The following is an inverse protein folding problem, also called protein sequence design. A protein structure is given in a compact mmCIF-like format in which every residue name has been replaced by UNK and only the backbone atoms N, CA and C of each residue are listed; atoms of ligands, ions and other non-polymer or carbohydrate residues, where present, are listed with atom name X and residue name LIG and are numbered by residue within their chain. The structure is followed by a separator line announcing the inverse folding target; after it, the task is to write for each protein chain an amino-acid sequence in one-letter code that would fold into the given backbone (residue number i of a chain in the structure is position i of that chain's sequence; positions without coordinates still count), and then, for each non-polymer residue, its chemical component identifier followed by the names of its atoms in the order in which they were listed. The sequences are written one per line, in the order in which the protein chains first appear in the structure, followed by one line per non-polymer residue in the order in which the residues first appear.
data_IF_332611994332
#
_entry.id   IF_332611994332
#
_cell.length_a   1.000
_cell.length_b   1.000
_cell.length_c   1.000
_cell.angle_alpha   90.00
_cell.angle_beta   90.00
_cell.angle_gamma   90.00
#
_symmetry.space_group_name_H-M   'P 1'
#
loop_
_entity.id
_entity.type
_entity.pdbx_description
1 polymer ?
#
# COMPACT_ATOMS: atom_id res chain seq x y z
N UNK A 1 6.52 -8.66 -6.54
CA UNK A 1 7.18 -7.46 -7.28
C UNK A 1 6.59 -6.14 -6.51
N UNK A 2 5.78 -5.96 -5.95
CA UNK A 2 5.49 -4.87 -5.07
C UNK A 2 6.39 -4.57 -4.16
N UNK A 3 6.97 -5.44 -3.51
CA UNK A 3 7.92 -4.97 -2.18
C UNK A 3 8.81 -4.91 -2.67
N UNK A 4 9.74 -5.66 -4.03
CA UNK A 4 10.95 -4.59 -4.85
C UNK A 4 10.41 -3.85 -4.71
N UNK A 5 9.81 -3.37 -6.08
CA UNK A 5 9.79 -2.43 -6.24
C UNK A 5 9.73 -0.79 -5.34
N UNK A 6 9.29 -1.31 -4.15
CA UNK A 6 9.36 -0.23 -3.54
C UNK A 6 10.87 -0.17 -2.31
N UNK A 7 11.58 -1.33 -2.12
CA UNK A 7 12.71 -1.05 -1.88
C UNK A 7 13.76 -0.37 -3.35
N UNK A 8 13.49 -0.75 -4.67
CA UNK A 8 14.52 -0.66 -5.36
C UNK A 8 13.89 1.57 -5.51
N UNK A 9 12.71 1.60 -5.21
CA UNK A 9 12.14 3.00 -4.96
C UNK A 9 13.02 3.99 -4.06
N UNK A 10 13.25 3.60 -2.63
CA UNK A 10 13.87 4.16 -1.81
C UNK A 10 15.48 3.90 -1.71
N UNK A 11 15.82 2.85 -2.82
CA UNK A 11 17.45 2.57 -3.02
C UNK A 11 17.80 1.11 -1.30
N UNK A 12 17.10 0.35 -1.13
CA UNK A 12 16.55 -0.62 0.35
C UNK A 12 16.41 -1.86 -0.31
N UNK A 13 17.43 -2.42 -1.19
CA UNK A 13 16.94 -3.48 -1.82
C UNK A 13 18.44 -4.14 -1.04
N UNK A 14 19.45 -3.76 -0.35
CA UNK A 14 20.00 -4.46 0.45
C UNK A 14 19.33 -4.80 1.72
N UNK A 15 18.32 -4.61 2.22
CA UNK A 15 17.50 -5.28 3.48
C UNK A 15 16.92 -6.33 2.88
N UNK A 16 16.53 -6.32 1.64
CA UNK A 16 16.11 -7.92 0.97
C UNK A 16 17.29 -8.99 0.56
N UNK A 17 18.40 -8.57 0.12
CA UNK A 17 19.71 -9.34 0.01
C UNK A 17 20.60 -9.80 1.25
N UNK A 18 21.05 -8.47 1.57
CA UNK A 18 21.76 -8.68 3.07
C UNK A 18 20.71 -9.08 4.39
N UNK A 19 19.76 -8.61 4.09
CA UNK A 19 18.74 -8.59 5.75
C UNK A 19 17.69 -9.99 5.87
N UNK A 20 17.90 -10.83 4.29
CA UNK A 20 16.78 -11.77 4.35
C UNK A 20 17.08 -12.80 3.19
N UNK A 21 18.33 -12.67 2.64
CA UNK A 21 18.97 -13.51 1.66
C UNK A 21 17.73 -13.83 0.51
N UNK A 22 17.46 -12.67 -0.03
CA UNK A 22 16.73 -12.58 -1.09
C UNK A 22 17.44 -12.70 -2.53
N UNK A 23 17.88 -13.42 -3.23
CA UNK A 23 18.51 -13.17 -4.81
C UNK A 23 17.96 -12.34 -5.55
N UNK A 24 18.38 -10.98 -5.47
CA UNK A 24 18.06 -10.22 -7.10
C UNK A 24 18.58 -10.42 -8.15
N UNK A 25 19.75 -11.21 -7.98
CA UNK A 25 20.36 -11.06 -9.44
C UNK A 25 19.82 -11.47 -10.66
N UNK A 26 19.28 -12.51 -10.94
CA UNK A 26 18.36 -12.94 -11.83
C UNK A 26 17.65 -11.79 -12.42
N UNK A 27 16.96 -10.61 -11.68
CA UNK A 27 16.06 -9.38 -11.90
C UNK A 27 16.72 -8.23 -12.32
N UNK A 28 18.34 -8.60 -11.70
CA UNK A 28 19.26 -7.68 -11.76
C UNK A 28 19.76 -7.69 -13.96
N UNK A 29 20.18 -9.07 -13.59
CA UNK A 29 20.55 -9.68 -15.30
C UNK A 29 19.62 -9.30 -16.04
N UNK A 30 18.28 -9.79 -16.30
CA UNK A 30 17.07 -9.41 -16.64
C UNK A 30 16.77 -7.92 -17.22
N UNK A 31 17.39 -7.27 -15.91
CA UNK A 31 16.80 -5.66 -16.24
C UNK A 31 18.02 -4.93 -16.76
N UNK A 32 19.13 -5.22 -16.61
CA UNK A 32 20.16 -5.27 -17.61
C UNK A 32 20.24 -5.02 -19.02
N UNK A 33 19.93 -6.60 -19.04
CA UNK A 33 19.55 -7.15 -20.71
C UNK A 33 18.41 -6.25 -21.82
N UNK A 34 17.74 -6.33 -20.91
CA UNK A 34 16.02 -5.47 -21.52
C UNK A 34 16.48 -3.65 -21.36
N UNK A 35 16.91 -3.53 -20.50
CA UNK A 35 16.94 -2.22 -20.04
C UNK A 35 17.91 -0.89 -20.24
N UNK A 36 18.87 -1.87 -20.79
CA UNK A 36 20.45 -1.90 -20.71
C UNK A 36 20.64 -0.35 -21.30
N UNK A 37 20.13 -0.27 -22.49
CA UNK A 37 20.49 1.47 -23.47
C UNK A 37 19.00 2.16 -22.68
N UNK A 38 18.28 1.96 -21.76
CA UNK A 38 16.86 2.61 -21.64
C UNK A 38 17.36 3.55 -20.56
N UNK A 39 17.85 4.84 -20.40
CA UNK A 39 17.63 5.76 -19.62
C UNK A 39 16.98 5.48 -18.31
N UNK A 40 15.55 4.82 -18.17
CA UNK A 40 14.73 4.71 -17.07
C UNK A 40 14.78 6.33 -15.98
N UNK A 41 14.31 7.01 -16.48
CA UNK A 41 14.52 8.69 -16.10
C UNK A 41 13.44 8.85 -15.56
N UNK A 42 12.36 8.36 -15.27
CA UNK A 42 11.04 8.07 -14.62
C UNK A 42 11.35 7.59 -13.53
N UNK A 43 12.06 6.55 -13.48
CA UNK A 43 12.60 5.84 -11.79
C UNK A 43 13.73 6.39 -11.25
N UNK A 44 14.03 7.51 -11.55
CA UNK A 44 15.08 8.41 -10.77
C UNK A 44 14.93 8.16 -9.48
N UNK A 45 15.77 8.00 -8.17
CA UNK A 45 15.59 8.14 -6.93
C UNK A 45 15.67 9.52 -6.78
N UNK A 46 14.78 10.38 -5.62
CA UNK A 46 15.04 11.03 -5.39
C UNK A 46 16.02 10.87 -3.98
N UNK A 47 17.61 12.02 -3.96
CA UNK A 47 18.20 11.95 -2.80
C UNK A 47 19.14 10.79 -3.04
N UNK A 48 19.72 10.41 -4.19
CA UNK A 48 20.60 9.32 -4.60
C UNK A 48 21.87 9.76 -5.09
N UNK A 49 22.16 10.47 -4.30
CA UNK A 49 24.01 11.72 -4.61
C UNK A 49 24.56 10.50 -3.83
N UNK A 50 24.20 9.90 -3.24
CA UNK A 50 25.38 8.88 -2.36
C UNK A 50 25.76 7.91 -2.70
N UNK A 51 25.28 7.31 -4.22
CA UNK A 51 25.46 5.62 -4.87
C UNK A 51 26.50 5.94 -5.67
N UNK A 52 27.00 4.89 -5.74
CA UNK A 52 28.31 5.05 -7.16
C UNK A 52 27.06 4.80 -8.42
N UNK A 53 27.86 5.68 -9.68
CA UNK A 53 26.96 5.80 -10.73
C UNK A 53 26.52 4.57 -10.98
N UNK A 54 27.42 3.46 -11.16
CA UNK A 54 26.58 2.01 -11.48
C UNK A 54 25.94 0.94 -10.85
N UNK A 55 25.91 1.52 -9.58
CA UNK A 55 25.04 1.11 -8.84
C UNK A 55 23.68 1.66 -8.91
N UNK A 56 23.91 2.93 -8.97
CA UNK A 56 22.04 4.14 -9.07
C UNK A 56 21.78 3.47 -10.71
N UNK A 57 22.47 3.36 -11.64
CA UNK A 57 22.23 3.09 -12.80
C UNK A 57 21.04 1.38 -13.03
N UNK A 58 21.87 0.71 -12.08
CA UNK A 58 21.46 -0.71 -12.11
C UNK A 58 20.34 -0.47 -11.25
N UNK A 59 20.07 0.17 -10.32
CA UNK A 59 18.95 0.20 -9.24
C UNK A 59 17.62 0.63 -10.28
N UNK A 60 18.01 1.74 -11.57
CA UNK A 60 17.25 2.69 -12.19
C UNK A 60 16.30 1.29 -12.77
N UNK A 61 17.49 0.45 -13.57
CA UNK A 61 17.02 -1.09 -14.62
C UNK A 61 15.97 -1.72 -13.79
N UNK A 62 16.66 -2.10 -12.47
CA UNK A 62 15.87 -3.28 -11.69
C UNK A 62 14.52 -2.21 -11.24
N UNK A 63 14.25 -1.32 -10.43
CA UNK A 63 13.32 -0.50 -10.48
C UNK A 63 11.83 -0.34 -11.81
N UNK A 64 12.56 -0.19 -13.10
CA UNK A 64 11.82 -0.13 -14.09
C UNK A 64 11.20 -1.77 -14.27
N UNK A 65 11.93 -2.59 -14.69
CA UNK A 65 11.84 -3.88 -14.46
C UNK A 65 10.92 -4.51 -13.85
N UNK A 66 10.96 -4.52 -12.41
CA UNK A 66 9.80 -4.80 -11.57
C UNK A 66 8.41 -3.88 -11.81
N UNK A 67 8.91 -3.14 -12.06
CA UNK A 67 7.03 -2.18 -12.04
C UNK A 67 6.74 -2.88 -13.27
N UNK A 68 7.36 -2.95 -14.65
CA UNK A 68 6.45 -3.12 -15.14
C UNK A 68 5.71 -4.72 -15.41
N UNK A 69 6.89 -5.52 -14.62
CA UNK A 69 6.34 -6.58 -13.96
C UNK A 69 5.14 -7.17 -13.20
N UNK A 70 5.29 -6.13 -11.95
CA UNK A 70 4.33 -5.63 -11.01
C UNK A 70 2.78 -5.12 -12.04
N UNK A 71 3.03 -3.77 -12.73
CA UNK A 71 2.04 -3.81 -13.36
C UNK A 71 1.14 -4.49 -14.46
N UNK A 72 1.85 -5.42 -15.02
CA UNK A 72 1.05 -7.16 -15.70
C UNK A 72 0.35 -8.05 -14.53
N UNK A 73 1.44 -8.27 -13.12
CA UNK A 73 0.52 -9.49 -12.50
C UNK A 73 -0.92 -8.72 -11.48
N UNK A 74 -0.79 -7.57 -11.75
CA UNK A 74 -1.60 -6.90 -10.92
C UNK A 74 -3.09 -6.43 -11.92
N UNK A 75 -2.92 -5.91 -13.00
CA UNK A 75 -3.60 -5.93 -14.10
C UNK A 75 -4.10 -7.24 -14.56
N UNK A 76 -3.50 -8.24 -14.67
CA UNK A 76 -3.86 -9.64 -14.90
C UNK A 76 -5.51 -10.02 -13.58
N UNK A 77 -4.69 -9.73 -12.32
CA UNK A 77 -5.21 -10.24 -11.08
C UNK A 77 -6.81 -8.77 -10.92
N UNK A 78 -6.70 -7.67 -11.47
CA UNK A 78 -7.66 -7.53 -11.36
C UNK A 78 -8.93 -7.80 -12.04
N UNK A 79 -8.57 -7.90 -13.32
CA UNK A 79 -9.42 -8.89 -14.96
C UNK A 79 -9.91 -9.82 -14.35
N UNK A 80 -9.35 -10.79 -13.39
CA UNK A 80 -9.62 -12.00 -13.15
C UNK A 80 -10.61 -11.94 -11.79
N UNK A 81 -10.28 -10.87 -11.33
CA UNK A 81 -11.14 -10.84 -10.24
C UNK A 81 -12.55 -9.30 -10.49
N UNK A 82 -13.19 -9.61 -11.07
CA UNK A 82 -14.23 -8.30 -11.53
C UNK A 82 -15.17 -7.60 -9.78
N UNK A 83 -15.43 -8.92 -8.96
CA UNK A 83 -15.56 -8.66 -8.11
C UNK A 83 -15.19 -7.30 -6.83
N UNK A 84 -13.86 -7.30 -7.46
CA UNK A 84 -12.76 -6.13 -6.45
C UNK A 84 -13.23 -4.72 -7.19
N UNK A 85 -14.23 -4.72 -7.81
CA UNK A 85 -14.40 -3.34 -9.00
C UNK A 85 -13.13 -2.63 -9.09
N UNK A 86 -12.28 -3.40 -9.60
CA UNK A 86 -10.89 -2.24 -9.96
C UNK A 86 -10.53 -2.01 -11.35
N UNK A 87 -11.46 -2.50 -12.08
CA UNK A 87 -10.99 -2.63 -13.60
C UNK A 87 -10.40 -1.50 -13.80
N UNK A 88 -10.71 0.03 -13.30
CA UNK A 88 -10.27 1.02 -14.15
C UNK A 88 -8.60 1.49 -13.56
N UNK A 89 -8.39 0.06 -12.78
CA UNK A 89 -6.80 -0.14 -12.36
C UNK A 89 -5.66 -0.76 -13.34
N UNK A 90 -6.62 -1.27 -13.91
CA UNK A 90 -5.70 -1.97 -14.94
C UNK A 90 -5.41 -1.20 -15.95
N UNK A 91 -4.46 -0.53 -16.45
CA UNK A 91 -4.09 0.78 -17.18
C UNK A 91 -3.50 0.00 -18.47
N UNK A 92 -2.42 -0.93 -18.58
CA UNK A 92 -1.92 -1.09 -19.78
C UNK A 92 -2.80 -1.34 -21.09
N UNK A 93 -3.51 -2.14 -20.96
CA UNK A 93 -4.50 -2.30 -22.24
C UNK A 93 -5.10 -0.82 -22.80
N UNK A 94 -5.00 0.45 -21.84
CA UNK A 94 -5.38 1.60 -22.21
C UNK A 94 -4.36 2.36 -22.83
N UNK A 95 -2.96 1.82 -23.31
CA UNK A 95 -2.39 2.24 -23.81
C UNK A 95 -2.21 2.39 -25.23
N UNK A 96 -1.68 3.18 -25.97
CA UNK A 96 -1.78 3.30 -26.96
C UNK A 96 -0.32 3.30 -27.61
N UNK A 97 0.71 1.82 -27.93
CA UNK A 97 1.86 1.82 -27.86
C UNK A 97 2.11 2.53 -28.94
N UNK A 98 2.06 2.96 -29.90
CA UNK A 98 2.13 3.16 -31.17
C UNK A 98 2.44 4.46 -31.23
N UNK A 99 1.62 5.13 -30.62
CA UNK A 99 1.44 6.95 -30.32
C UNK A 99 2.36 7.54 -29.00
N UNK A 100 2.60 6.37 -27.83
CA UNK A 100 3.01 7.35 -26.84
C UNK A 100 2.03 7.91 -25.78
N UNK A 101 1.32 6.95 -25.91
CA UNK A 101 -0.51 7.71 -25.39
C UNK A 101 -1.13 6.75 -24.14
N UNK A 102 -2.00 7.28 -23.68
CA UNK A 102 -2.73 6.39 -22.60
C UNK A 102 -4.05 7.26 -22.58
N UNK A 103 -5.14 6.37 -21.99
CA UNK A 103 -6.47 7.16 -21.94
C UNK A 103 -6.81 6.66 -20.47
N UNK A 104 -7.36 7.96 -19.78
CA UNK A 104 -7.59 7.97 -18.66
C UNK A 104 -8.82 9.02 -18.67
N UNK A 105 -10.17 8.57 -17.56
CA UNK A 105 -10.75 9.45 -17.84
C UNK A 105 -11.68 10.08 -18.77
N UNK A 106 -11.79 9.58 -20.37
CA UNK A 106 -11.98 9.71 -21.48
C UNK A 106 -11.00 10.95 -21.93
N UNK A 107 -9.88 11.12 -21.56
CA UNK A 107 -9.05 12.14 -21.94
C UNK A 107 -7.74 11.25 -22.14
N UNK A 108 -6.80 11.43 -23.28
CA UNK A 108 -5.67 10.95 -23.97
C UNK A 108 -4.61 11.99 -23.26
N UNK A 109 -3.34 11.24 -22.44
CA UNK A 109 -2.40 11.62 -21.88
C UNK A 109 -1.05 11.05 -22.72
N UNK A 110 0.39 11.80 -22.70
CA UNK A 110 1.09 11.56 -23.13
C UNK A 110 1.98 10.90 -22.70
N UNK A 111 2.78 9.98 -22.49
CA UNK A 111 3.69 8.91 -21.89
C UNK A 111 4.94 9.75 -22.06
N UNK A 112 5.46 9.83 -20.45
CA UNK A 112 7.31 10.05 -20.41
C UNK A 112 8.23 9.62 -21.41
N UNK A 113 7.88 8.44 -20.58
CA UNK A 113 8.35 6.73 -21.32
C UNK A 113 7.53 5.87 -21.53
N UNK A 114 7.52 5.79 -23.01
CA UNK A 114 6.77 5.13 -23.96
C UNK A 114 8.12 3.43 -24.00
N UNK A 115 8.92 3.45 -23.51
CA UNK A 115 9.62 2.15 -23.50
C UNK A 115 9.05 0.99 -22.77
N UNK A 116 8.18 -0.27 -23.40
CA UNK A 116 7.62 -1.38 -22.77
C UNK A 116 8.17 -2.28 -23.71
N UNK A 117 9.57 -2.89 -23.85
CA UNK A 117 10.18 -3.83 -24.48
C UNK A 117 9.55 -5.13 -24.43
N UNK A 118 9.05 -5.51 -23.36
CA UNK A 118 8.14 -6.64 -22.79
C UNK A 118 7.05 -6.80 -22.72
N UNK A 119 6.30 -5.89 -23.50
CA UNK A 119 4.96 -5.69 -23.18
C UNK A 119 4.11 -6.14 -24.70
N UNK A 120 3.77 -7.03 -24.57
CA UNK A 120 2.85 -7.45 -26.16
C UNK A 120 1.21 -6.74 -26.05
N UNK A 121 1.31 -5.92 -26.68
CA UNK A 121 -0.06 -4.75 -26.70
C UNK A 121 -1.48 -5.84 -27.04
N UNK A 122 -1.14 -6.88 -27.30
CA UNK A 122 -2.22 -7.56 -27.81
C UNK A 122 -2.63 -8.74 -26.57
N UNK A 123 -1.72 -8.40 -25.81
CA UNK A 123 -1.60 -9.46 -24.43
C UNK A 123 -1.05 -8.84 -23.24
N UNK A 124 -1.36 -7.61 -22.92
CA UNK A 124 -0.38 -6.29 -22.11
C UNK A 124 -0.21 -7.22 -20.80
N UNK A 125 -1.44 -8.05 -20.54
CA UNK A 125 -0.63 -8.46 -19.12
C UNK A 125 0.05 -9.71 -19.08
N UNK A 126 0.21 -10.62 -19.71
CA UNK A 126 1.20 -11.66 -19.76
C UNK A 126 2.78 -11.35 -19.43
N UNK A 127 2.91 -11.76 -18.77
CA UNK A 127 4.00 -12.17 -18.78
C UNK A 127 4.77 -12.92 -19.39
N UNK A 128 6.42 -12.45 -20.13
CA UNK A 128 7.25 -13.24 -20.54
C UNK A 128 7.74 -14.67 -19.98
N UNK A 129 8.35 -15.61 -21.01
CA UNK A 129 8.48 -16.69 -20.20
C UNK A 129 9.58 -16.49 -19.21
N UNK A 130 10.65 -15.57 -19.61
CA UNK A 130 11.45 -15.06 -18.22
C UNK A 130 11.31 -14.26 -17.25
N UNK A 131 10.20 -13.31 -17.37
CA UNK A 131 9.35 -12.36 -16.55
C UNK A 131 8.58 -13.82 -15.40
N UNK A 132 8.23 -14.42 -15.81
CA UNK A 132 7.35 -15.82 -15.14
C UNK A 132 8.62 -16.16 -14.25
N UNK A 133 9.46 -16.92 -14.88
CA UNK A 133 10.87 -17.64 -14.42
C UNK A 133 11.25 -16.77 -13.24
N UNK A 134 11.43 -15.37 -13.12
CA UNK A 134 12.00 -14.22 -12.04
C UNK A 134 10.91 -14.73 -10.90
N UNK A 135 9.47 -14.42 -11.61
CA UNK A 135 8.62 -14.34 -10.43
C UNK A 135 8.61 -15.58 -9.87
N UNK A 136 8.62 -16.80 -10.35
CA UNK A 136 8.27 -18.01 -9.66
C UNK A 136 10.20 -17.98 -8.56
N UNK A 137 11.05 -17.89 -9.02
CA UNK A 137 12.35 -17.74 -8.29
C UNK A 137 11.75 -16.92 -6.66
N UNK A 138 11.25 -15.72 -7.18
CA UNK A 138 11.64 -14.35 -6.44
C UNK A 138 10.36 -15.20 -5.18
N UNK A 139 9.25 -15.79 -5.62
CA UNK A 139 8.23 -16.45 -4.74
C UNK A 139 8.92 -17.38 -3.58
N UNK A 140 9.54 -18.05 -4.48
CA UNK A 140 10.26 -19.58 -3.70
C UNK A 140 11.42 -18.79 -2.94
N UNK A 141 12.04 -17.99 -3.34
CA UNK A 141 13.13 -17.34 -2.24
C UNK A 141 12.44 -16.44 -1.32
N UNK A 142 11.10 -15.91 -1.71
CA UNK A 142 10.24 -15.22 0.06
C UNK A 142 9.62 -16.24 1.00
N UNK A 143 8.91 -17.19 -0.25
CA UNK A 143 8.15 -18.02 0.83
C UNK A 143 9.54 -19.35 1.39
N UNK A 144 10.46 -19.38 0.74
CA UNK A 144 11.51 -20.03 1.93
C UNK A 144 12.45 -19.65 2.53
N UNK A 145 12.24 -18.45 2.63
CA UNK A 145 12.90 -17.23 3.29
C UNK A 145 12.23 -17.42 4.87
N UNK A 146 13.58 -18.89 6.14
CA UNK A 146 12.96 -18.93 7.22
C UNK A 146 12.62 -17.65 8.35
N UNK A 147 13.81 -16.58 8.15
CA UNK A 147 13.86 -15.40 8.84
C UNK A 147 12.34 -14.67 8.46
N UNK A 148 12.03 -14.42 7.34
CA UNK A 148 10.98 -13.92 7.22
C UNK A 148 9.47 -14.29 7.44
N UNK A 149 10.12 -15.79 7.25
CA UNK A 149 8.61 -16.37 8.00
C UNK A 149 8.05 -16.82 9.15
N UNK A 150 8.79 -16.37 10.03
CA UNK A 150 9.18 -16.01 11.30
C UNK A 150 8.29 -15.11 11.85
N UNK A 151 9.14 -13.81 11.44
CA UNK A 151 8.86 -12.29 11.28
C UNK A 151 6.87 -12.35 11.09
N UNK A 152 6.86 -13.28 9.71
CA UNK A 152 5.41 -13.20 9.51
C UNK A 152 4.45 -13.84 10.49
N UNK A 153 5.04 -15.05 10.81
CA UNK A 153 4.14 -15.76 11.86
C UNK A 153 4.08 -15.22 13.60
N UNK A 154 5.13 -14.07 13.76
CA UNK A 154 4.92 -13.20 15.00
C UNK A 154 3.88 -12.37 15.01
N UNK A 155 3.84 -11.58 13.46
CA UNK A 155 2.94 -10.81 13.03
C UNK A 155 1.54 -10.87 13.38
N UNK A 156 1.33 -12.07 12.46
CA UNK A 156 -0.10 -12.64 12.99
C UNK A 156 -0.20 -13.11 14.20
N UNK A 157 0.61 -13.71 14.93
CA UNK A 157 0.18 -14.40 16.04
C UNK A 157 -0.69 -13.30 17.29
N UNK A 158 0.46 -12.07 17.32
CA UNK A 158 0.85 -10.91 18.06
C UNK A 158 -0.02 -9.93 17.71
N UNK A 159 -0.19 -9.14 16.38
CA UNK A 159 -0.94 -8.28 15.57
C UNK A 159 -2.38 -8.74 15.19
N UNK A 160 -2.77 -7.39 14.92
CA UNK A 160 -4.04 -7.22 14.65
C UNK A 160 -4.49 -6.48 13.58
N UNK A 161 -5.69 -5.89 12.81
CA UNK A 161 -5.93 -4.73 12.10
C UNK A 161 -6.35 -3.79 13.00
N UNK A 162 -6.90 -4.11 14.33
CA UNK A 162 -6.90 -3.62 15.10
C UNK A 162 -6.53 -4.27 16.40
N UNK A 163 -6.97 -3.33 17.43
CA UNK A 163 -6.40 -3.37 18.37
C UNK A 163 -7.76 -2.79 19.91
N UNK A 164 -8.44 -3.11 20.62
CA UNK A 164 -9.04 -2.22 21.82
C UNK A 164 -7.92 -2.76 22.68
N UNK A 165 -7.55 -1.71 23.58
CA UNK A 165 -7.08 -1.88 24.35
C UNK A 165 -6.98 -0.28 26.02
N UNK A 166 -7.17 -0.62 26.89
CA UNK A 166 -7.05 0.88 27.75
C UNK A 166 -8.23 1.79 27.56
N UNK A 167 -9.44 1.37 27.50
CA UNK A 167 -10.24 2.52 26.67
C UNK A 167 -9.54 2.74 25.17
N UNK A 168 -8.42 2.72 24.59
CA UNK A 168 -8.48 2.87 22.88
C UNK A 168 -8.45 1.93 21.99
N UNK A 169 -9.45 2.34 20.79
CA UNK A 169 -9.13 1.73 19.94
C UNK A 169 -7.85 2.02 19.15
N UNK A 170 -6.91 1.03 18.81
CA UNK A 170 -6.39 1.49 18.12
C UNK A 170 -6.37 0.75 16.33
N UNK A 171 -5.88 1.26 15.42
CA UNK A 171 -5.63 0.67 13.80
C UNK A 171 -5.00 1.47 13.03
N UNK A 172 -4.56 0.83 12.32
CA UNK A 172 -3.60 1.57 11.17
C UNK A 172 -3.96 3.00 10.50
N UNK A 173 -5.20 2.94 9.86
CA UNK A 173 -5.50 3.39 8.82
C UNK A 173 -6.62 4.36 9.24
N UNK A 174 -7.83 3.72 8.43
CA UNK A 174 -9.05 4.40 9.01
C UNK A 174 -10.15 3.61 8.75
N UNK A 175 -11.48 3.89 9.26
CA UNK A 175 -12.78 3.46 8.96
C UNK A 175 -13.40 3.70 7.65
N UNK A 176 -13.55 3.24 7.05
CA UNK A 176 -14.11 3.39 5.69
C UNK A 176 -15.93 3.78 5.82
N UNK A 177 -15.82 5.24 5.59
CA UNK A 177 -16.91 6.19 5.66
C UNK A 177 -17.57 6.50 4.40
N UNK A 178 -18.81 7.01 4.30
CA UNK A 178 -19.72 7.68 3.50
C UNK A 178 -18.91 9.14 3.47
N UNK A 179 -19.94 9.88 2.57
CA UNK A 179 -19.90 11.32 2.89
C UNK A 179 -20.66 12.09 4.00
N UNK A 180 -21.78 11.26 4.37
CA UNK A 180 -22.38 11.66 5.68
C UNK A 180 -21.91 11.57 6.86
N UNK A 181 -20.78 10.65 7.04
CA UNK A 181 -20.37 10.10 8.43
C UNK A 181 -21.03 9.07 8.40
N UNK A 182 -21.25 8.03 7.67
CA UNK A 182 -22.29 6.95 8.13
C UNK A 182 -21.07 6.01 8.06
N UNK A 183 -21.35 4.54 8.62
CA UNK A 183 -20.13 3.59 8.03
C UNK A 183 -20.15 3.03 6.71
N UNK A 184 -19.61 2.79 6.11
CA UNK A 184 -19.69 2.24 4.33
C UNK A 184 -20.06 0.27 4.63
N UNK A 185 -20.62 -0.01 4.05
CA UNK A 185 -20.66 -1.54 3.65
C UNK A 185 -19.36 -1.58 2.62
N UNK A 186 -18.71 -2.59 2.45
CA UNK A 186 -17.91 -3.26 2.09
C UNK A 186 -18.08 -4.68 1.40
N UNK A 187 -17.97 -5.22 -0.04
CA UNK A 187 -18.66 -6.13 -0.44
C UNK A 187 -17.37 -7.06 -0.35
N UNK A 188 -17.14 -8.57 0.20
CA UNK A 188 -15.61 -9.13 0.34
C UNK A 188 -16.51 -10.89 0.10
N UNK A 189 -16.14 -11.15 -0.96
CA UNK A 189 -16.58 -12.73 -1.57
C UNK A 189 -18.19 -13.02 -1.05
N UNK A 190 -18.97 -12.20 -1.65
CA UNK A 190 -20.35 -11.96 -1.63
C UNK A 190 -21.15 -11.86 -0.29
N UNK A 191 -20.61 -10.61 0.67
CA UNK A 191 -21.08 -10.43 1.85
C UNK A 191 -20.93 -9.05 2.23
N UNK A 192 -21.56 -8.20 2.81
CA UNK A 192 -21.34 -7.21 2.91
C UNK A 192 -20.76 -7.32 4.69
N UNK A 193 -19.83 -6.60 5.12
CA UNK A 193 -19.28 -5.83 6.18
C UNK A 193 -19.32 -4.48 6.40
N UNK A 194 -19.20 -3.98 7.67
CA UNK A 194 -18.80 -2.61 8.16
C UNK A 194 -17.97 -2.79 8.90
N UNK A 195 -17.78 -1.74 9.63
CA UNK A 195 -16.95 -1.42 10.78
C UNK A 195 -15.90 -2.44 11.15
N UNK A 196 -16.58 -2.62 12.45
CA UNK A 196 -15.82 -3.93 13.38
C UNK A 196 -15.89 -4.93 12.66
N UNK A 197 -17.11 -5.28 12.12
CA UNK A 197 -17.42 -6.42 11.25
C UNK A 197 -16.29 -6.60 9.93
N UNK A 198 -15.85 -5.55 8.95
CA UNK A 198 -14.97 -5.48 8.08
C UNK A 198 -13.95 -5.70 8.71
N UNK A 199 -13.49 -5.05 9.57
CA UNK A 199 -11.58 -5.47 9.82
C UNK A 199 -11.49 -7.01 10.31
N UNK A 200 -12.52 -7.74 11.10
CA UNK A 200 -12.41 -8.74 11.44
C UNK A 200 -12.93 -10.09 10.15
N UNK A 201 -13.56 -9.30 9.34
CA UNK A 201 -13.73 -10.68 8.00
C UNK A 201 -11.97 -10.16 7.39
N UNK A 202 -11.27 -9.17 7.57
CA UNK A 202 -10.18 -9.21 6.12
C UNK A 202 -9.42 -9.69 7.40
N UNK A 203 -8.95 -9.16 8.62
CA UNK A 203 -8.17 -10.28 9.08
C UNK A 203 -8.28 -12.29 8.99
N UNK A 204 -9.51 -12.40 9.11
CA UNK A 204 -9.86 -13.75 9.16
C UNK A 204 -9.02 -14.03 7.48
N UNK A 205 -9.24 -13.67 6.73
CA UNK A 205 -8.67 -13.44 5.22
C UNK A 205 -7.18 -13.61 5.03
N UNK A 206 -6.79 -12.26 5.94
CA UNK A 206 -5.66 -12.19 5.85
C UNK A 206 -5.05 -13.81 6.39
N UNK A 207 -5.35 -14.70 7.55
CA UNK A 207 -5.13 -15.78 8.65
C UNK A 207 -5.15 -17.01 7.64
N UNK A 208 -6.28 -16.71 6.82
CA UNK A 208 -6.39 -17.79 5.83
C UNK A 208 -5.36 -17.54 4.80
N UNK A 209 -5.22 -16.58 3.88
CA UNK A 209 -4.15 -16.71 2.92
C UNK A 209 -2.35 -16.82 3.46
N UNK A 210 -2.14 -17.22 4.87
CA UNK A 210 -1.09 -17.66 5.61
C UNK A 210 -0.73 -19.06 6.19
N UNK A 211 -2.26 -19.37 6.94
CA UNK A 211 -1.83 -20.89 7.24
C UNK A 211 -3.37 -21.65 6.97
N UNK A 212 -3.72 -21.73 5.80
CA UNK A 212 -5.28 -22.35 5.45
C UNK A 212 -4.00 -23.74 4.76
N UNK A 213 -4.45 -25.28 4.53
CA UNK A 213 -3.83 -25.64 4.48
C UNK A 213 -4.55 -26.40 3.05
N UNK A 214 -6.19 -25.53 2.59
CA UNK A 214 -7.00 -25.67 1.43
C UNK A 214 -6.27 -24.85 0.58
N UNK A 215 -5.93 -25.29 -0.61
CA UNK A 215 -5.22 -24.16 -1.51
C UNK A 215 -6.43 -22.74 -2.16
N UNK A 216 -7.61 -23.50 -1.80
CA UNK A 216 -8.44 -22.38 -2.37
C UNK A 216 -8.57 -21.45 -1.38
N UNK A 217 -9.10 -21.89 -0.23
CA UNK A 217 -9.25 -21.11 0.53
C UNK A 217 -7.79 -19.88 0.83
N UNK A 218 -6.68 -20.15 0.51
CA UNK A 218 -5.44 -19.97 0.60
C UNK A 218 -5.34 -18.68 -0.08
N UNK A 219 -5.74 -19.25 -1.65
CA UNK A 219 -5.88 -18.03 -2.33
C UNK A 219 -6.53 -17.16 -2.73
N UNK A 220 -7.40 -17.05 -2.06
CA UNK A 220 -8.64 -16.44 -1.74
C UNK A 220 -8.53 -15.13 -0.36
N UNK A 221 -7.87 -16.31 0.54
CA UNK A 221 -7.14 -14.88 1.47
C UNK A 221 -5.85 -14.39 0.64
N UNK A 222 -5.26 -14.73 0.23
CA UNK A 222 -3.93 -13.60 -0.60
C UNK A 222 -4.78 -13.00 -1.23
N UNK A 223 -5.32 -13.21 -1.95
CA UNK A 223 -6.09 -12.14 -3.50
C UNK A 223 -6.76 -10.91 -2.27
N UNK A 224 -7.44 -11.21 -1.14
CA UNK A 224 -8.03 -10.21 -0.31
C UNK A 224 -6.94 -9.36 0.83
N UNK A 225 -5.57 -10.03 0.93
CA UNK A 225 -4.67 -9.70 1.11
C UNK A 225 -3.77 -8.64 0.30
N UNK A 226 -3.94 -8.90 -0.96
CA UNK A 226 -3.69 -8.00 -2.34
C UNK A 226 -4.56 -6.67 -2.26
N UNK A 227 -5.80 -6.70 -2.20
CA UNK A 227 -7.08 -5.57 -1.71
C UNK A 227 -6.97 -5.25 -0.88
N UNK A 228 -6.79 -5.03 0.33
CA UNK A 228 -6.04 -4.59 1.58
C UNK A 228 -5.07 -3.49 1.40
N UNK A 229 -4.12 -4.25 0.52
CA UNK A 229 -2.87 -2.91 -0.05
C UNK A 229 -3.29 -1.67 -0.58
N UNK A 230 -4.28 -1.43 -1.54
CA UNK A 230 -4.58 -0.73 -2.73
C UNK A 230 -6.03 -0.79 -3.10
N UNK A 231 -7.27 -0.94 -2.47
CA UNK A 231 -8.24 -1.15 -2.67
C UNK A 231 -9.13 -0.15 -2.25
N UNK A 232 -9.89 1.00 -2.56
CA UNK A 232 -10.61 2.39 -2.16
C UNK A 232 -11.05 1.65 -0.46
N UNK A 233 -11.66 0.89 -0.63
CA UNK A 233 -12.34 0.83 0.78
C UNK A 233 -11.62 -0.06 1.92
N UNK A 234 -10.28 0.09 1.54
CA UNK A 234 -9.75 -1.11 2.45
C UNK A 234 -9.35 0.01 3.70
N UNK A 235 -9.57 -0.56 5.05
CA UNK A 235 -8.87 0.38 5.82
C UNK A 235 -7.61 0.42 6.34
N UNK A 236 -6.87 -0.17 5.75
CA UNK A 236 -5.49 0.37 5.36
C UNK A 236 -4.63 0.94 4.40
N UNK A 237 -5.40 1.38 3.21
CA UNK A 237 -5.11 2.13 2.59
C UNK A 237 -5.75 3.46 2.41
N UNK A 238 -7.17 3.79 2.56
CA UNK A 238 -8.27 4.82 2.43
C UNK A 238 -7.77 5.90 1.85
N UNK A 239 -7.73 5.49 0.50
CA UNK A 239 -7.82 5.99 -0.38
C UNK A 239 -8.41 5.79 -1.99
N UNK A 240 -9.01 6.30 -2.61
CA UNK A 240 -9.35 5.88 -4.13
C UNK A 240 -8.33 5.19 -5.06
N UNK A 241 -7.90 5.92 -5.11
CA UNK A 241 -6.70 4.78 -5.98
C UNK A 241 -5.36 5.15 -5.25
N UNK A 242 -4.37 4.33 -5.78
CA UNK A 242 -2.61 4.33 -5.70
C UNK A 242 -2.35 4.75 -7.56
N UNK A 243 -2.02 6.35 -7.26
CA UNK A 243 -1.52 6.19 -8.68
C UNK A 243 -0.04 6.42 -8.98
N UNK A 244 0.30 5.11 -8.99
CA UNK A 244 1.53 4.48 -8.90
C UNK A 244 1.85 4.93 -10.34
N UNK A 245 1.48 4.17 -11.64
CA UNK A 245 1.15 3.91 -12.83
C UNK A 245 1.86 5.75 -13.11
N UNK A 246 0.52 6.42 -13.03
CA UNK A 246 0.67 7.75 -13.48
C UNK A 246 1.49 8.73 -12.70
N UNK A 247 2.67 8.83 -11.92
CA UNK A 247 3.55 9.14 -11.47
C UNK A 247 4.63 8.69 -11.93
N UNK A 248 4.86 7.79 -12.20
CA UNK A 248 5.80 7.38 -13.50
C UNK A 248 5.88 7.72 -14.68
N UNK A 249 4.74 7.29 -15.05
CA UNK A 249 4.38 7.73 -17.11
C UNK A 249 3.41 8.79 -17.36
N UNK A 250 3.03 9.79 -16.59
CA UNK A 250 2.28 11.07 -16.74
C UNK A 250 3.08 11.98 -16.40
N UNK A 251 3.19 13.13 -17.27
CA UNK A 251 3.65 14.21 -16.37
C UNK A 251 2.81 15.24 -16.17
N UNK A 252 1.22 15.05 -16.53
CA UNK A 252 0.17 16.11 -16.19
C UNK A 252 -0.59 15.79 -14.42
N UNK A 253 -0.14 16.80 -13.63
CA UNK A 253 -0.51 16.21 -11.91
C UNK A 253 -1.91 15.97 -11.48
N UNK A 254 -2.42 16.55 -12.33
CA UNK A 254 -4.39 15.98 -12.42
C UNK A 254 -4.47 14.22 -11.72
N UNK A 255 -3.47 13.59 -12.63
CA UNK A 255 -3.77 11.80 -12.77
C UNK A 255 -3.22 11.43 -11.82
N UNK A 256 -2.09 12.27 -11.16
CA UNK A 256 -1.74 11.98 -9.39
C UNK A 256 -2.12 12.00 -8.53
N UNK A 257 -3.29 12.90 -8.59
CA UNK A 257 -4.06 12.79 -7.47
C UNK A 257 -4.89 11.63 -6.78
N UNK A 258 -4.70 11.48 -5.68
CA UNK A 258 -5.56 10.43 -4.88
C UNK A 258 -6.27 11.07 -3.61
N UNK A 259 -7.50 10.79 -3.53
CA UNK A 259 -9.00 11.48 -2.91
C UNK A 259 -8.56 10.22 -1.77
N UNK A 260 -8.85 11.18 -0.30
CA UNK A 260 -8.71 10.60 0.66
C UNK A 260 -10.21 9.81 1.14
N UNK A 261 -10.37 8.71 1.92
CA UNK A 261 -11.74 8.00 2.10
C UNK A 261 -12.31 9.66 2.73
N UNK A 262 -13.05 9.70 3.36
CA UNK A 262 -14.29 10.91 3.77
C UNK A 262 -13.66 10.81 5.57
N UNK A 263 -13.23 9.77 5.65
CA UNK A 263 -12.97 9.44 7.30
C UNK A 263 -11.70 10.77 8.31
N UNK A 264 -10.95 11.04 6.75
CA UNK A 264 -10.05 11.87 7.39
C UNK A 264 -10.76 13.26 7.11
N UNK A 265 -11.42 13.43 6.69
CA UNK A 265 -11.93 15.10 6.60
C UNK A 265 -13.36 14.80 8.13
N UNK A 266 -13.83 13.69 8.21
CA UNK A 266 -15.05 13.55 9.74
C UNK A 266 -14.08 13.24 10.58
N UNK A 267 -12.98 13.34 10.83
CA UNK A 267 -12.65 13.32 12.23
C UNK A 267 -12.36 14.38 13.42
N UNK A 268 -13.12 15.34 13.12
CA UNK A 268 -13.40 16.37 13.63
C UNK A 268 -15.13 16.34 14.29
N UNK A 269 -15.33 15.69 13.65
CA UNK A 269 -16.95 15.09 14.32
C UNK A 269 -16.99 14.52 15.20
N UNK A 270 -17.54 15.19 16.31
CA UNK A 270 -17.74 14.19 17.21
C UNK A 270 -18.75 12.60 17.35
N UNK A 271 -19.88 13.23 17.18
CA UNK A 271 -21.17 12.21 16.65
C UNK A 271 -19.97 11.11 15.67
N UNK A 272 -19.38 11.47 14.85
CA UNK A 272 -19.22 10.08 13.73
C UNK A 272 -17.57 9.45 14.23
N UNK A 273 -16.70 10.34 14.98
CA UNK A 273 -16.13 9.47 16.01
C UNK A 273 -16.68 8.74 17.10
N UNK A 274 -17.76 8.92 17.89
CA UNK A 274 -18.39 8.38 19.08
C UNK A 274 -19.06 7.41 18.53
N UNK A 275 -19.41 6.70 17.06
CA UNK A 275 -19.96 5.90 15.81
C UNK A 275 -19.12 5.15 15.91
N UNK A 276 -17.87 5.29 15.99
CA UNK A 276 -17.05 4.38 15.48
C UNK A 276 -16.56 3.55 16.78
N UNK A 277 -16.22 4.25 18.07
CA UNK A 277 -16.18 3.80 19.04
C UNK A 277 -17.19 2.69 19.33
N UNK A 278 -18.24 3.74 19.40
CA UNK A 278 -19.27 2.29 19.68
C UNK A 278 -19.27 1.06 18.96
N UNK A 279 -19.43 1.27 17.75
CA UNK A 279 -19.31 0.17 16.89
C UNK A 279 -18.06 -0.74 17.22
N UNK A 280 -17.04 -0.30 17.75
CA UNK A 280 -16.08 -1.34 18.21
C UNK A 280 -16.31 -1.70 19.59
N UNK A 281 -17.56 -1.40 20.32
CA UNK A 281 -17.85 -1.90 21.56
C UNK A 281 -17.14 -1.10 23.23
N UNK A 282 -16.77 0.12 22.56
CA UNK A 282 -16.34 1.48 23.39
C UNK A 282 -17.65 2.37 23.81
N UNK A 283 -17.52 2.73 24.91
CA UNK A 283 -18.22 3.86 25.30
C UNK A 283 -17.30 4.97 25.35
N UNK A 284 -17.98 6.19 24.28
CA UNK A 284 -17.51 7.39 23.91
C UNK A 284 -16.71 8.12 24.78
N UNK A 285 -17.49 7.91 25.90
CA UNK A 285 -17.24 9.02 27.21
C UNK A 285 -15.46 9.01 27.72
N UNK A 286 -14.48 8.93 27.56
CA UNK A 286 -13.16 8.78 28.35
C UNK A 286 -12.99 7.79 27.10
N UNK A 287 -12.82 7.29 25.89
CA UNK A 287 -12.29 6.63 24.85
C UNK A 287 -11.49 7.60 23.72
N UNK A 288 -10.47 6.73 23.75
CA UNK A 288 -9.89 7.64 22.40
C UNK A 288 -9.81 6.69 21.46
N UNK A 289 -9.42 7.12 19.65
CA UNK A 289 -9.16 6.70 18.40
C UNK A 289 -7.40 7.10 18.91
N UNK A 290 -6.53 6.20 18.56
CA UNK A 290 -5.24 5.98 18.01
C UNK A 290 -5.17 5.34 16.58
N UNK A 291 -4.37 6.57 15.24
CA UNK A 291 -4.35 6.20 14.02
C UNK A 291 -2.98 6.89 13.84
N UNK A 292 -2.72 6.11 12.55
CA UNK A 292 -1.56 6.54 11.64
C UNK A 292 -1.79 6.77 10.03
N UNK A 293 -0.92 6.29 9.13
CA UNK A 293 -0.70 5.92 7.84
C UNK A 293 -1.40 7.68 7.18
N UNK A 294 -1.70 7.98 7.58
CA UNK A 294 -1.39 9.77 7.11
C UNK A 294 -0.51 10.72 7.85
N UNK A 295 0.69 11.02 7.52
CA UNK A 295 1.42 11.79 8.69
C UNK A 295 0.64 12.90 8.76
N UNK A 296 0.99 13.84 9.81
CA UNK A 296 0.70 14.91 10.32
C UNK A 296 1.76 16.01 10.06
N UNK A 297 1.29 16.85 9.21
CA UNK A 297 2.35 18.02 8.92
C UNK A 297 2.46 19.22 9.81
N UNK A 298 3.01 18.76 10.82
CA UNK A 298 3.64 19.83 11.65
C UNK A 298 4.27 20.82 11.03
N UNK A 299 5.07 20.93 10.27
CA UNK A 299 5.19 22.27 9.29
C UNK A 299 4.66 23.42 8.68
N UNK A 300 3.22 22.47 8.67
CA UNK A 300 1.81 22.92 8.43
C UNK A 300 0.80 23.65 9.51
N UNK A 301 1.41 23.29 10.26
CA UNK A 301 1.08 23.54 12.19
C UNK A 301 -0.49 22.66 11.67
N UNK A 302 -0.43 21.48 11.10
CA UNK A 302 -1.88 20.24 11.66
C UNK A 302 -1.39 19.79 12.99
N UNK A 303 -2.18 19.49 13.68
CA UNK A 303 -1.95 18.94 15.31
C UNK A 303 -2.14 17.49 14.75
N UNK A 304 -1.56 16.62 15.58
CA UNK A 304 -1.53 15.34 15.75
C UNK A 304 -3.06 14.97 16.37
N UNK A 305 -3.56 16.19 17.19
CA UNK A 305 -4.67 15.61 18.38
C UNK A 305 -6.06 16.50 17.44
N UNK A 306 -6.95 15.93 17.17
CA UNK A 306 -8.10 15.95 16.80
C UNK A 306 -9.44 15.75 17.29
N UNK A 307 -10.66 16.21 17.11
CA UNK A 307 -11.95 16.10 17.86
C UNK A 307 -11.94 16.38 19.22
N UNK A 308 -11.59 17.56 19.44
CA UNK A 308 -11.06 17.89 21.12
C UNK A 308 -10.13 16.79 21.98
N UNK A 309 -9.39 15.56 21.63
CA UNK A 309 -8.57 15.13 22.27
C UNK A 309 -8.85 13.45 21.92
N UNK A 310 -10.11 13.55 21.37
CA UNK A 310 -10.64 11.79 21.40
C UNK A 310 -10.28 11.21 19.92
N UNK A 311 -9.33 12.01 19.53
CA UNK A 311 -8.69 11.05 18.52
C UNK A 311 -7.29 11.82 18.39
N UNK A 312 -5.98 11.07 18.19
CA UNK A 312 -4.48 11.20 18.05
C UNK A 312 -4.14 10.14 16.86
N UNK A 313 -3.61 11.11 16.12
CA UNK A 313 -3.18 10.55 14.60
C UNK A 313 -1.51 10.51 15.18
N UNK A 314 -0.89 9.59 15.15
CA UNK A 314 0.80 9.27 16.01
C UNK A 314 1.59 9.28 14.67
N UNK A 315 1.13 9.13 13.13
CA UNK A 315 2.53 9.07 12.09
C UNK A 315 2.45 10.47 12.00
N UNK A 316 3.89 10.65 12.02
CA UNK A 316 4.33 12.03 11.19
C UNK A 316 5.35 11.52 10.01
N UNK A 317 5.44 10.57 9.88
CA UNK A 317 6.47 9.40 8.73
C UNK A 317 7.83 9.05 9.06
N UNK A 318 7.75 8.41 9.73
CA UNK A 318 8.87 7.50 10.73
C UNK A 318 10.26 7.44 9.22
N UNK A 319 10.05 7.22 7.89
CA UNK A 319 10.76 7.34 7.15
C UNK A 319 11.69 8.58 7.34
N UNK A 320 12.76 8.63 6.86
CA UNK A 320 13.54 9.77 6.63
C UNK A 320 13.13 10.74 5.43
N UNK A 321 12.99 9.87 4.63
CA UNK A 321 12.29 10.47 3.38
C UNK A 321 10.85 11.22 3.72
N UNK A 322 10.05 10.86 4.64
CA UNK A 322 9.17 12.39 4.64
C UNK A 322 9.06 12.67 5.77
N UNK A 323 10.27 12.92 6.99
CA UNK A 323 10.32 13.91 7.62
C UNK A 323 10.83 15.42 7.23
N UNK A 324 11.76 15.86 6.13
CA UNK A 324 11.91 16.74 5.56
C UNK A 324 9.91 17.63 5.10
N UNK A 325 9.23 16.67 4.77
CA UNK A 325 7.82 17.58 4.70
C UNK A 325 6.95 17.26 5.78
N UNK A 326 7.22 16.52 6.65
CA UNK A 326 5.75 16.80 8.02
C UNK A 326 6.82 17.08 9.42
N UNK A 327 8.00 16.92 9.09
CA UNK A 327 8.92 17.88 10.32
C UNK A 327 9.37 17.08 11.22
N UNK A 328 8.50 15.73 11.96
CA UNK A 328 8.86 15.05 12.80
C UNK A 328 8.40 13.47 12.10
N UNK A 329 8.90 12.88 13.14
CA UNK A 329 9.07 11.09 12.74
C UNK A 329 8.01 10.43 13.03
N UNK A 330 7.38 11.03 14.16
CA UNK A 330 5.80 10.39 14.68
C UNK A 330 5.92 10.93 16.53
N UNK A 331 4.24 10.63 16.79
CA UNK A 331 4.03 10.97 17.99
C UNK A 331 4.20 9.80 19.21
N UNK A 332 4.75 9.57 20.40
CA UNK A 332 3.68 8.27 21.30
C UNK A 332 2.61 8.75 22.49
N UNK A 333 1.77 8.29 22.39
CA UNK A 333 0.62 9.00 23.56
C UNK A 333 0.71 8.23 24.70
N UNK A 334 1.30 8.98 25.72
CA UNK A 334 0.74 8.18 26.68
C UNK A 334 -0.33 7.90 27.91
N UNK A 335 -0.67 7.22 27.90
CA UNK A 335 -1.77 7.11 29.28
C UNK A 335 -1.32 6.84 30.78
N UNK A 336 -1.51 7.65 31.31
CA UNK A 336 -0.92 8.05 33.21
C UNK A 336 -2.59 7.17 33.04
N UNK A 337 -2.29 5.50 34.15
CA UNK A 337 -3.86 5.24 34.75
C UNK A 337 -3.90 5.13 36.08
N UNK A 338 -2.94 5.91 36.94
CA UNK A 338 -3.31 6.44 38.07
C UNK A 338 -2.02 7.76 38.48
N UNK A 339 -2.29 8.48 38.78
CA UNK A 339 -1.94 9.40 40.01
C UNK A 339 -2.78 10.73 39.98
N UNK A 340 -4.20 10.12 40.89
CA UNK A 340 -4.49 10.62 41.97
C UNK A 340 -3.43 11.44 42.90
N UNK A 341 -2.90 13.04 42.57
CA UNK A 341 -2.37 13.31 43.98
C UNK A 341 -3.25 13.00 45.20
N UNK A 342 -3.31 12.28 46.18
CA UNK A 342 -3.67 12.73 47.44
C UNK A 342 -3.17 14.48 47.52
N UNK A 343 -4.15 15.52 47.76
CA UNK A 343 -3.64 16.74 48.72
C UNK A 343 -4.23 16.29 50.02
#
# INVERSE_FOLDING_TARGET
ANVIRICARYGNLDILEEGYGINLLPLANFALRIYGDDPCTCFRRKGSERLQKAEMEMNLRMHKAISVIQFKVEGKLILQHPEFQMEERALLHRIDYKKGTILLDGKEYPLKDDSFPTIDPAAPYELTEEEAEIMERLEKAFAGCKKLQDHMRFLLAKGGLYKVYNNNLLYHGCVPLREDGSLKEVQLCGKSYRGKSLYDALEGYVRKGFFALDEQEKDQGKNIMWCIWQHPDSPLFGKDKMATFERYFIEAKETHLEKKNPYYELLEKEAVVDEILEEFGLHPEGAHIVNGHVPVKCKNGESPIKCNGKVLVIDGGFSKAYQKETGIAGYTPVSYTHLRAHE
#
